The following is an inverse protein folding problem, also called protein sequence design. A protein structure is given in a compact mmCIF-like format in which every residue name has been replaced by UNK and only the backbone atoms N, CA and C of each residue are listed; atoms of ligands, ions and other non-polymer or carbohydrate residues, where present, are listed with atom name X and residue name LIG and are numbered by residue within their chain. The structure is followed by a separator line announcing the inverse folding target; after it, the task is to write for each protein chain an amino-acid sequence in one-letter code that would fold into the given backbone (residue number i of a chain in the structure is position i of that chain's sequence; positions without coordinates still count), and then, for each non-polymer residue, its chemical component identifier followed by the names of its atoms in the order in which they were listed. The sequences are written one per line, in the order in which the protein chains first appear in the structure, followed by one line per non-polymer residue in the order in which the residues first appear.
data_IF_171319124109
#
_entry.id   IF_171319124109
#
_cell.length_a   1.000
_cell.length_b   1.000
_cell.length_c   1.000
_cell.angle_alpha   90.00
_cell.angle_beta   90.00
_cell.angle_gamma   90.00
#
_symmetry.space_group_name_H-M   'P 1'
#
loop_
_entity.id
_entity.type
_entity.pdbx_description
1 polymer ?
#
# COMPACT_ATOMS: atom_id res chain seq x y z
N UNK A 1 -25.70 -24.07 24.84
CA UNK A 1 -25.16 -24.46 23.02
C UNK A 1 -24.97 -22.69 22.50
N UNK A 2 -23.57 -22.79 22.65
CA UNK A 2 -22.88 -21.25 22.32
C UNK A 2 -22.59 -21.29 20.71
N UNK A 3 -22.89 -19.83 20.27
CA UNK A 3 -23.22 -19.95 18.90
C UNK A 3 -21.16 -20.42 18.69
N UNK A 4 -21.50 -20.95 17.14
CA UNK A 4 -20.29 -20.90 16.03
C UNK A 4 -19.26 -19.25 16.37
N UNK A 5 -17.94 -19.77 17.26
CA UNK A 5 -17.43 -18.10 16.38
C UNK A 5 -16.76 -18.14 15.22
N UNK A 6 -17.69 -17.54 14.43
CA UNK A 6 -17.22 -17.08 13.15
C UNK A 6 -16.67 -15.83 13.36
N UNK A 7 -15.19 -16.17 13.79
CA UNK A 7 -13.98 -15.45 13.48
C UNK A 7 -13.97 -15.33 12.24
N UNK A 8 -14.38 -15.03 10.77
CA UNK A 8 -14.28 -15.02 9.43
C UNK A 8 -12.87 -14.62 9.31
N UNK A 9 -12.22 -15.31 8.07
CA UNK A 9 -10.41 -15.40 7.70
C UNK A 9 -10.22 -13.67 7.85
N UNK A 10 -8.63 -13.74 8.63
CA UNK A 10 -8.16 -12.66 8.97
C UNK A 10 -7.95 -11.87 7.25
N UNK A 11 -8.01 -10.70 7.75
CA UNK A 11 -7.25 -9.38 6.57
C UNK A 11 -6.11 -9.91 6.08
N UNK A 12 -5.71 -10.12 5.02
CA UNK A 12 -4.53 -9.95 4.51
C UNK A 12 -3.99 -8.59 3.89
N UNK A 13 -2.96 -8.11 4.08
CA UNK A 13 -2.64 -6.63 3.62
C UNK A 13 -0.82 -7.14 3.53
N UNK A 14 -0.47 -6.84 1.99
CA UNK A 14 0.36 -6.59 1.46
C UNK A 14 1.35 -5.31 1.19
N UNK A 15 2.37 -5.16 1.81
CA UNK A 15 3.49 -4.31 1.46
C UNK A 15 4.22 -3.87 0.38
N UNK A 16 4.39 -3.21 -0.44
CA UNK A 16 5.25 -3.25 -1.45
C UNK A 16 6.10 -2.18 -1.35
N UNK A 17 7.57 -2.84 -1.53
CA UNK A 17 8.23 -1.32 -1.06
C UNK A 17 9.45 -1.34 -2.16
N UNK A 18 9.92 0.37 -2.78
CA UNK A 18 10.27 0.32 -4.18
C UNK A 18 11.17 1.15 -4.14
N UNK A 19 12.18 1.01 -3.01
CA UNK A 19 13.47 1.70 -2.67
C UNK A 19 14.52 1.33 -3.63
N UNK A 20 14.71 1.87 -4.77
CA UNK A 20 15.77 1.13 -5.74
C UNK A 20 17.49 1.37 -5.41
N UNK A 21 17.36 1.92 -4.24
CA UNK A 21 18.37 1.72 -3.42
C UNK A 21 18.74 0.79 -2.36
N UNK A 22 17.41 0.61 -1.72
CA UNK A 22 17.04 -0.02 -0.53
C UNK A 22 15.94 1.03 0.19
N UNK A 23 15.28 0.85 0.70
CA UNK A 23 13.86 1.67 1.52
C UNK A 23 14.32 2.04 2.49
N UNK A 24 14.94 2.06 3.63
CA UNK A 24 15.49 2.35 4.50
C UNK A 24 14.21 3.20 5.35
N UNK A 25 14.18 4.68 5.98
CA UNK A 25 13.15 5.26 6.08
C UNK A 25 11.92 4.99 5.94
N UNK A 26 11.82 4.56 4.54
CA UNK A 26 10.34 3.92 3.61
C UNK A 26 10.03 3.03 4.26
N UNK A 27 10.95 1.94 3.95
CA UNK A 27 10.60 0.82 5.19
C UNK A 27 9.94 0.96 6.63
N UNK A 28 11.04 1.83 7.67
CA UNK A 28 10.37 1.68 8.69
C UNK A 28 9.22 2.54 8.83
N UNK A 29 8.73 3.56 7.99
CA UNK A 29 7.21 3.86 7.79
C UNK A 29 6.44 2.97 7.45
N UNK A 30 6.49 2.46 6.84
CA UNK A 30 5.42 0.84 6.34
C UNK A 30 5.26 0.10 7.29
N UNK A 31 6.30 -0.36 7.72
CA UNK A 31 6.47 -1.52 8.80
C UNK A 31 5.82 -0.90 10.46
N UNK A 32 5.38 0.32 10.35
CA UNK A 32 4.86 1.24 11.14
C UNK A 32 3.52 1.22 11.24
N UNK A 33 2.76 1.49 9.64
CA UNK A 33 1.56 1.12 9.20
C UNK A 33 1.06 -0.47 9.58
N UNK A 34 1.70 -1.61 9.47
CA UNK A 34 2.05 -2.80 9.56
C UNK A 34 1.64 -3.00 10.63
N UNK A 35 2.73 -2.39 11.41
CA UNK A 35 1.96 -2.49 13.07
C UNK A 35 0.38 -1.85 13.53
N UNK A 36 -0.09 -1.54 13.17
CA UNK A 36 -1.11 -0.75 13.55
C UNK A 36 -2.18 -1.98 12.45
N UNK A 37 -2.03 -2.82 11.23
CA UNK A 37 -2.52 -3.49 10.86
C UNK A 37 -2.98 -5.11 11.55
N UNK A 38 -1.47 -4.96 12.33
CA UNK A 38 -1.21 -6.34 13.11
C UNK A 38 -1.77 -6.17 14.54
N UNK A 39 -2.03 -4.93 14.95
CA UNK A 39 -2.62 -4.39 15.90
C UNK A 39 -4.68 -4.65 15.99
N UNK A 40 -4.96 -4.37 14.47
CA UNK A 40 -6.43 -4.45 14.00
C UNK A 40 -6.78 -6.07 13.88
N UNK A 41 -5.36 -7.34 13.57
CA UNK A 41 -5.78 -8.31 13.85
C UNK A 41 -6.13 -8.89 12.14
N UNK A 42 -4.68 -7.89 11.08
CA UNK A 42 -4.64 -8.04 9.99
C UNK A 42 -2.77 -9.27 9.85
N UNK A 43 -3.54 -10.23 9.07
CA UNK A 43 -2.04 -11.05 8.68
C UNK A 43 -0.94 -9.91 7.38
N UNK A 44 0.30 -9.68 8.15
CA UNK A 44 1.15 -8.75 6.91
C UNK A 44 2.27 -9.34 6.93
N UNK A 45 2.25 -8.97 4.83
CA UNK A 45 3.80 -9.50 4.32
C UNK A 45 4.28 -7.86 3.50
N UNK A 46 5.76 -8.56 3.08
CA UNK A 46 6.20 -7.47 2.74
C UNK A 46 6.99 -7.94 1.07
N UNK A 47 7.01 -7.55 0.45
CA UNK A 47 7.92 -7.50 -0.72
C UNK A 47 8.79 -6.08 -1.32
N UNK A 48 10.03 -6.22 -1.41
CA UNK A 48 10.87 -5.01 -1.55
C UNK A 48 10.88 -5.65 -3.18
N UNK A 49 10.55 -4.55 -3.89
CA UNK A 49 10.46 -4.83 -5.40
C UNK A 49 12.12 -5.18 -6.20
N UNK A 50 12.98 -4.57 -5.32
CA UNK A 50 14.61 -4.37 -5.85
C UNK A 50 15.13 -6.03 -6.07
N UNK A 51 14.52 -6.47 -5.60
CA UNK A 51 14.88 -8.30 -5.61
C UNK A 51 14.07 -8.89 -7.14
N UNK A 52 13.04 -8.32 -7.32
CA UNK A 52 12.10 -8.79 -8.25
C UNK A 52 12.01 -7.95 -9.46
N UNK A 53 13.34 -7.48 -9.80
CA UNK A 53 12.83 -6.42 -11.35
C UNK A 53 13.81 -7.56 -12.33
N UNK A 54 14.23 -9.03 -12.24
CA UNK A 54 14.67 -9.72 -12.63
C UNK A 54 13.93 -10.56 -13.33
N UNK A 55 13.02 -11.11 -12.37
CA UNK A 55 11.76 -11.51 -12.99
C UNK A 55 10.84 -11.35 -13.28
N UNK A 56 10.42 -10.18 -13.66
CA UNK A 56 9.38 -9.10 -13.75
C UNK A 56 8.34 -8.77 -13.05
N UNK A 57 8.54 -9.08 -11.69
CA UNK A 57 7.82 -8.70 -10.66
C UNK A 57 6.53 -9.77 -10.04
N UNK A 58 6.55 -10.96 -11.08
CA UNK A 58 5.14 -11.95 -10.97
C UNK A 58 5.12 -12.29 -9.49
N UNK A 59 6.07 -12.46 -8.59
CA UNK A 59 5.58 -12.46 -7.14
C UNK A 59 5.27 -11.56 -6.34
N UNK A 60 5.51 -10.80 -6.84
CA UNK A 60 4.94 -8.92 -6.18
C UNK A 60 3.46 -8.75 -6.38
N UNK A 61 3.25 -9.43 -8.08
CA UNK A 61 1.91 -8.93 -8.06
C UNK A 61 0.71 -10.19 -8.03
N UNK A 62 1.62 -11.62 -7.88
CA UNK A 62 0.70 -12.79 -6.62
C UNK A 62 0.48 -12.26 -5.12
N UNK A 63 1.42 -11.69 -4.67
CA UNK A 63 1.57 -10.74 -3.06
C UNK A 63 0.12 -9.96 -3.16
N UNK A 64 0.09 -9.29 -4.13
CA UNK A 64 -0.76 -8.09 -4.44
C UNK A 64 -2.58 -8.41 -4.58
N UNK A 65 -2.84 -9.34 -5.43
CA UNK A 65 -3.95 -10.16 -5.83
C UNK A 65 -4.55 -10.93 -4.51
N UNK A 66 -3.40 -11.77 -3.90
CA UNK A 66 -3.88 -12.80 -2.63
C UNK A 66 -3.82 -11.85 -1.57
N UNK A 67 -4.00 -10.16 -1.32
CA UNK A 67 -4.27 -9.43 -0.65
C UNK A 67 -5.71 -9.15 -0.43
N UNK A 68 -6.15 -8.39 0.68
CA UNK A 68 -7.69 -7.30 0.87
C UNK A 68 -6.88 -6.07 0.50
N UNK A 69 -5.84 -5.63 1.32
CA UNK A 69 -5.27 -4.20 0.92
C UNK A 69 -3.84 -4.18 1.03
N UNK A 70 -3.00 -3.33 0.48
CA UNK A 70 -2.32 -2.74 0.08
C UNK A 70 -1.24 -1.39 0.68
N UNK A 71 -0.25 -1.53 1.05
CA UNK A 71 0.46 -0.52 1.48
C UNK A 71 1.53 -0.58 0.39
N UNK A 72 1.38 0.87 -0.45
CA UNK A 72 2.70 0.85 -1.27
C UNK A 72 3.93 2.52 -0.62
N UNK A 73 4.85 2.07 -0.16
CA UNK A 73 6.14 2.27 0.38
C UNK A 73 7.18 2.77 -0.85
N UNK A 74 7.19 4.20 -1.31
CA UNK A 74 8.15 4.81 -1.79
C UNK A 74 9.06 5.82 -1.69
N UNK A 75 10.01 6.00 -2.06
CA UNK A 75 11.26 7.17 -1.69
C UNK A 75 10.18 8.08 -2.83
N UNK A 76 10.35 9.44 -2.35
CA UNK A 76 10.48 10.72 -3.58
C UNK A 76 11.35 10.90 -4.68
N UNK A 77 11.13 10.27 -5.73
CA UNK A 77 12.56 10.48 -6.71
C UNK A 77 11.26 11.87 -7.90
N UNK A 78 12.41 13.23 -8.10
CA UNK A 78 12.22 13.62 -8.92
C UNK A 78 10.35 14.25 -8.88
N UNK A 79 10.07 14.70 -7.26
CA UNK A 79 8.84 15.17 -6.76
C UNK A 79 7.47 13.95 -7.29
N UNK A 80 7.89 12.61 -7.14
CA UNK A 80 6.73 11.93 -7.39
C UNK A 80 7.60 10.24 -7.13
N UNK A 81 6.73 9.17 -7.04
CA UNK A 81 6.89 7.80 -6.70
C UNK A 81 8.29 7.73 -7.26
N UNK A 82 9.31 6.19 -7.10
CA UNK A 82 9.82 5.87 -7.89
C UNK A 82 10.16 5.17 -9.21
N UNK A 83 10.66 5.13 -10.39
CA UNK A 83 10.75 4.44 -11.63
C UNK A 83 10.48 3.23 -11.61
N UNK A 84 11.14 2.04 -10.02
CA UNK A 84 10.71 0.97 -9.79
C UNK A 84 9.24 0.92 -9.63
N UNK A 85 8.55 1.63 -8.71
CA UNK A 85 7.05 1.49 -8.83
C UNK A 85 6.40 1.46 -9.80
N UNK A 86 7.24 2.64 -10.65
CA UNK A 86 5.61 2.83 -12.08
C UNK A 86 6.54 1.39 -12.77
N UNK A 87 7.50 1.16 -12.77
CA UNK A 87 7.65 -0.25 -13.69
C UNK A 87 6.77 -1.48 -13.21
N UNK A 88 6.83 -1.82 -11.84
CA UNK A 88 6.04 -2.51 -10.99
C UNK A 88 4.53 -2.76 -11.84
N UNK A 89 4.29 -1.41 -11.53
CA UNK A 89 2.79 -1.28 -11.98
C UNK A 89 2.56 -1.41 -13.38
N UNK A 90 2.92 -0.96 -14.35
CA UNK A 90 3.02 -1.56 -15.74
C UNK A 90 2.77 -3.31 -16.04
N UNK A 91 3.06 -4.68 -14.64
CA UNK A 91 3.00 -5.40 -14.86
C UNK A 91 1.66 -5.53 -14.15
N UNK A 92 1.06 -4.76 -13.53
CA UNK A 92 -0.06 -5.22 -12.92
C UNK A 92 -1.27 -4.97 -13.73
N UNK A 93 -2.35 -5.70 -14.15
CA UNK A 93 -3.39 -5.72 -15.48
C UNK A 93 -4.10 -4.99 -14.52
N UNK A 94 -5.12 -4.10 -14.97
CA UNK A 94 -6.17 -3.23 -14.50
C UNK A 94 -7.57 -4.45 -14.81
N UNK A 95 -7.93 -4.97 -15.30
CA UNK A 95 -9.05 -5.85 -16.06
C UNK A 95 -9.53 -5.12 -17.06
N UNK A 96 -9.26 -4.57 -17.81
CA UNK A 96 -9.31 -4.18 -19.34
C UNK A 96 -10.28 -5.41 -19.68
N UNK A 97 -10.67 -5.01 -21.18
CA UNK A 97 -11.03 -6.04 -22.37
C UNK A 97 -10.17 -7.40 -22.66
N UNK A 98 -8.76 -7.40 -22.58
CA UNK A 98 -7.69 -8.06 -23.32
C UNK A 98 -7.20 -8.88 -22.41
N UNK A 99 -7.13 -8.45 -20.62
CA UNK A 99 -6.72 -8.80 -19.18
C UNK A 99 -7.71 -9.71 -18.73
N UNK A 100 -7.05 -10.97 -17.81
CA UNK A 100 -7.70 -11.96 -17.00
C UNK A 100 -7.26 -11.71 -15.73
N UNK A 101 -6.75 -10.82 -15.25
CA UNK A 101 -6.77 -10.53 -13.69
C UNK A 101 -6.77 -9.22 -13.59
N UNK A 102 -7.15 -8.80 -12.46
CA UNK A 102 -7.30 -7.40 -12.07
C UNK A 102 -7.06 -7.53 -10.35
N UNK A 103 -5.33 -7.64 -10.28
CA UNK A 103 -4.87 -7.50 -8.94
C UNK A 103 -4.97 -6.42 -7.49
N UNK A 104 -5.85 -5.69 -8.50
CA UNK A 104 -5.72 -4.10 -7.28
C UNK A 104 -7.14 -3.87 -7.38
N UNK A 105 -8.18 -4.13 -8.28
CA UNK A 105 -9.62 -3.89 -8.35
C UNK A 105 -10.02 -3.80 -7.08
N UNK A 106 -10.86 -3.16 -6.66
CA UNK A 106 -12.00 -2.71 -5.54
C UNK A 106 -11.29 -3.05 -3.86
N UNK A 107 -9.75 -3.28 -4.40
CA UNK A 107 -9.09 -3.72 -2.92
C UNK A 107 -8.94 -1.66 -2.32
N UNK A 108 -8.87 -2.07 -0.79
CA UNK A 108 -8.44 -0.78 -0.54
C UNK A 108 -6.37 -0.65 -0.19
N UNK A 109 -6.08 0.88 -0.34
CA UNK A 109 -4.39 0.91 -0.25
C UNK A 109 -4.03 2.51 0.78
N UNK A 110 -2.94 1.94 1.67
CA UNK A 110 -2.07 2.99 1.67
C UNK A 110 -1.03 3.22 0.97
N UNK A 111 -0.99 4.57 0.93
CA UNK A 111 0.07 5.01 0.07
C UNK A 111 1.46 5.65 1.28
N UNK A 112 2.74 5.62 1.37
CA UNK A 112 3.70 6.17 2.20
C UNK A 112 5.19 6.19 1.33
N UNK A 113 4.84 7.38 1.56
CA UNK A 113 6.19 7.99 0.82
C UNK A 113 7.23 9.24 2.12
N UNK A 114 8.39 9.05 1.51
CA UNK A 114 9.31 9.95 2.25
C UNK A 114 10.12 10.47 1.58
N UNK A 115 10.79 11.67 1.77
CA UNK A 115 11.20 12.58 0.97
C UNK A 115 12.20 13.68 1.66
N UNK A 116 13.00 14.36 1.20
CA UNK A 116 14.15 15.18 2.04
C UNK A 116 13.73 16.87 2.17
N UNK A 117 12.19 17.21 1.92
CA UNK A 117 12.14 18.53 1.47
C UNK A 117 10.39 18.63 1.89
N UNK A 118 9.72 18.98 2.74
CA UNK A 118 8.22 19.32 2.76
C UNK A 118 7.35 19.67 1.32
N UNK A 119 8.32 20.78 0.85
CA UNK A 119 7.65 21.13 -0.15
C UNK A 119 7.12 20.28 -1.41
N UNK A 120 7.14 18.75 -0.87
CA UNK A 120 7.13 17.90 -1.82
C UNK A 120 5.76 16.87 -1.39
N UNK A 121 5.14 17.39 -0.27
CA UNK A 121 4.27 17.23 0.06
C UNK A 121 3.15 16.00 -0.70
N UNK A 122 3.16 17.10 -2.08
CA UNK A 122 1.74 16.53 -3.31
C UNK A 122 2.16 15.28 -3.86
N UNK A 123 3.79 14.94 -3.75
CA UNK A 123 4.42 13.82 -4.03
C UNK A 123 3.34 12.39 -4.00
N UNK A 124 2.97 12.55 -3.50
CA UNK A 124 1.81 10.87 -3.19
C UNK A 124 1.11 11.03 -4.21
N UNK A 125 0.25 12.31 -4.89
CA UNK A 125 -1.32 12.45 -5.57
C UNK A 125 -1.12 11.83 -6.83
N UNK A 126 0.00 11.71 -7.46
CA UNK A 126 0.02 10.91 -8.67
C UNK A 126 -0.15 9.41 -8.76
N UNK A 127 0.55 9.12 -7.96
CA UNK A 127 0.25 7.49 -7.06
C UNK A 127 -0.62 7.22 -6.91
N UNK A 128 -2.17 8.15 -5.82
CA UNK A 128 -3.29 8.26 -5.54
C UNK A 128 -4.15 8.10 -6.69
N UNK A 129 -3.62 8.89 -7.57
CA UNK A 129 -4.74 9.07 -9.07
C UNK A 129 -4.91 8.10 -10.13
N UNK A 130 -3.20 7.71 -9.45
CA UNK A 130 -2.97 5.94 -10.69
C UNK A 130 -4.00 4.82 -9.89
N UNK A 131 -3.98 4.91 -8.69
CA UNK A 131 -4.34 3.65 -7.74
C UNK A 131 -6.04 3.72 -8.11
N UNK A 132 -6.51 5.12 -7.67
CA UNK A 132 -8.01 5.27 -7.74
C UNK A 132 -8.67 5.34 -9.24
N UNK A 133 -7.72 5.92 -9.77
CA UNK A 133 -8.86 6.50 -11.22
C UNK A 133 -8.61 5.80 -12.30
N UNK A 134 -6.73 4.55 -12.58
CA UNK A 134 -6.65 3.54 -13.34
C UNK A 134 -6.94 2.37 -13.25
N UNK A 135 -6.89 1.91 -11.63
CA UNK A 135 -7.04 0.74 -10.95
C UNK A 135 -8.43 0.47 -10.41
N UNK A 136 -9.08 1.01 -10.19
CA UNK A 136 -10.39 1.35 -9.06
C UNK A 136 -10.01 0.86 -7.51
N UNK A 137 -8.77 1.03 -7.20
CA UNK A 137 -8.71 0.93 -5.88
C UNK A 137 -9.14 2.52 -4.67
N UNK A 138 -9.02 1.77 -3.66
CA UNK A 138 -9.82 2.68 -2.57
C UNK A 138 -8.53 2.65 -1.70
N UNK A 139 -8.13 4.38 -2.00
CA UNK A 139 -7.00 5.13 -1.33
C UNK A 139 -7.47 5.40 -0.16
N UNK A 140 -6.51 5.31 1.25
CA UNK A 140 -6.71 5.65 2.38
C UNK A 140 -6.52 7.57 2.29
N UNK A 141 -7.24 8.04 2.85
CA UNK A 141 -7.04 9.45 2.61
C UNK A 141 -6.43 10.02 4.34
N UNK A 142 -5.66 11.09 4.31
CA UNK A 142 -4.95 11.41 3.73
C UNK A 142 -3.36 10.01 3.83
N UNK A 143 -2.97 10.13 2.42
CA UNK A 143 -1.84 9.88 1.75
C UNK A 143 -0.44 10.05 3.02
N UNK A 144 0.58 9.30 3.55
CA UNK A 144 1.64 10.02 4.37
C UNK A 144 2.65 10.34 3.29
N UNK A 145 3.04 11.30 3.95
CA UNK A 145 4.10 11.80 3.18
C UNK A 145 5.42 12.37 4.58
N UNK A 146 6.20 11.83 4.91
CA UNK A 146 7.53 12.19 6.00
C UNK A 146 8.68 12.22 5.51
N UNK A 147 9.11 13.21 6.14
CA UNK A 147 10.78 14.19 5.68
C UNK A 147 11.42 13.47 6.79
N UNK A 148 12.65 13.71 7.03
CA UNK A 148 13.86 13.61 7.81
C UNK A 148 13.68 14.46 9.42
N UNK A 149 12.85 14.78 9.67
CA UNK A 149 11.87 15.16 10.75
C UNK A 149 11.00 14.19 11.81
N UNK A 150 10.34 13.33 10.60
CA UNK A 150 9.68 11.98 11.15
C UNK A 150 10.59 10.80 11.49
N UNK A 151 11.60 11.04 11.76
CA UNK A 151 12.66 9.97 12.07
C UNK A 151 13.77 10.54 13.33
N UNK A 152 14.17 9.52 14.03
CA UNK A 152 15.05 9.45 15.19
C UNK A 152 16.71 9.90 13.97
N UNK A 153 18.02 9.64 14.99
CA UNK A 153 19.38 9.45 14.32
C UNK A 153 19.20 8.11 14.02
N UNK A 154 18.89 6.92 14.77
CA UNK A 154 19.00 5.49 13.67
C UNK A 154 18.07 5.38 12.58
N UNK A 155 17.24 6.37 12.46
CA UNK A 155 16.09 6.00 10.87
C UNK A 155 14.71 5.49 11.71
N UNK A 156 14.51 5.30 12.78
CA UNK A 156 13.22 4.82 13.35
C UNK A 156 12.47 5.95 13.28
N UNK A 157 11.24 5.70 12.88
CA UNK A 157 10.18 6.59 13.24
C UNK A 157 9.85 7.53 14.68
N UNK A 158 9.53 8.87 15.03
CA UNK A 158 9.75 9.28 16.38
C UNK A 158 8.29 8.53 16.89
N UNK A 159 8.04 8.64 17.87
CA UNK A 159 6.92 8.21 18.58
C UNK A 159 5.70 8.72 18.21
N UNK A 160 5.58 10.03 18.16
CA UNK A 160 4.27 10.67 16.97
C UNK A 160 4.16 10.16 15.86
N UNK A 161 4.99 9.76 14.91
CA UNK A 161 5.24 9.37 13.42
C UNK A 161 5.07 8.41 13.54
N UNK A 162 5.15 6.92 14.33
CA UNK A 162 4.76 5.81 15.25
C UNK A 162 3.37 5.82 15.23
N UNK A 163 3.01 6.81 16.19
CA UNK A 163 1.19 6.76 16.44
C UNK A 163 0.78 6.79 15.29
N UNK A 164 1.40 7.90 14.85
CA UNK A 164 0.45 8.23 13.55
C UNK A 164 0.51 7.14 12.11
N UNK A 165 1.14 6.31 12.01
CA UNK A 165 1.44 5.43 10.96
C UNK A 165 0.69 4.28 11.10
N UNK A 166 1.00 4.08 12.63
CA UNK A 166 -0.15 2.66 13.41
C UNK A 166 -1.51 3.14 13.21
N UNK A 167 -2.09 3.94 13.37
CA UNK A 167 -3.38 4.49 13.17
C UNK A 167 -3.84 4.43 12.12
N UNK A 168 -2.76 4.88 10.70
CA UNK A 168 -3.01 4.60 9.57
C UNK A 168 -3.48 3.10 9.04
N UNK A 169 -2.27 2.21 9.92
CA UNK A 169 -2.86 0.98 9.60
C UNK A 169 -3.52 0.49 9.84
N UNK A 170 -4.35 0.77 10.62
CA UNK A 170 -5.78 0.59 11.81
C UNK A 170 -6.73 0.76 10.51
N UNK A 171 -6.83 2.08 10.64
CA UNK A 171 -7.67 3.05 9.11
C UNK A 171 -7.99 1.93 7.95
N UNK A 172 -6.36 1.72 7.34
CA UNK A 172 -6.65 1.03 6.33
C UNK A 172 -7.41 -0.77 6.54
N UNK A 173 -7.09 -1.40 7.82
CA UNK A 173 -7.84 -2.51 7.87
C UNK A 173 -9.15 -2.36 7.79
N UNK A 174 -9.62 -1.27 8.72
CA UNK A 174 -11.05 -0.79 8.43
C UNK A 174 -11.67 -0.57 7.00
N UNK A 175 -10.99 -0.13 6.42
CA UNK A 175 -11.35 0.11 5.02
C UNK A 175 -11.18 -0.86 3.78
N UNK A 176 -10.15 -1.56 4.59
CA UNK A 176 -10.07 -3.13 3.72
C UNK A 176 -11.58 -4.27 4.27
N UNK A 177 -11.94 -3.78 5.64
CA UNK A 177 -13.01 -4.33 5.91
C UNK A 177 -14.24 -4.02 5.54
N UNK A 178 -14.11 -2.81 5.15
CA UNK A 178 -15.81 -2.54 4.61
C UNK A 178 -15.73 -2.94 2.53
N UNK A 179 -14.01 -2.71 2.12
CA UNK A 179 -14.13 -3.06 0.49
C UNK A 179 -13.92 -4.16 0.26
N UNK A 180 -13.97 -5.37 1.43
CA UNK A 180 -14.23 -6.59 0.98
C UNK A 180 -15.54 -7.57 1.06
N UNK A 181 -16.13 -6.86 2.20
CA UNK A 181 -17.71 -7.21 2.67
C UNK A 181 -18.74 -6.10 1.66
N UNK A 182 -18.05 -5.27 0.85
CA UNK A 182 -19.12 -4.88 -0.30
C UNK A 182 -19.41 -5.98 -1.43
N UNK A 183 -20.54 -5.67 -1.89
CA UNK A 183 -20.95 -6.27 -3.22
C UNK A 183 -20.64 -5.77 -4.34
N UNK A 184 -20.48 -4.42 -3.91
CA UNK A 184 -20.53 -3.11 -5.26
C UNK A 184 -19.09 -2.52 -5.47
N UNK A 185 -18.14 -2.69 -4.70
CA UNK A 185 -16.86 -1.98 -4.78
C UNK A 185 -16.06 -3.00 -5.62
N UNK A 186 -15.78 -3.66 -5.40
CA UNK A 186 -15.12 -4.60 -6.56
C UNK A 186 -16.10 -4.67 -8.07
N UNK A 187 -17.13 -4.13 -8.41
CA UNK A 187 -17.51 -3.94 -9.67
C UNK A 187 -17.14 -2.59 -10.61
N UNK A 188 -17.45 -1.59 -9.49
CA UNK A 188 -16.43 -0.36 -9.87
C UNK A 188 -15.51 -0.64 -10.89
N UNK A 189 -15.55 -0.71 -12.03
CA UNK A 189 -14.36 -0.54 -13.07
C UNK A 189 -14.38 0.91 -13.31
N UNK A 190 -12.55 0.57 -13.67
CA UNK A 190 -12.39 2.87 -14.71
C UNK A 190 -12.60 2.35 -15.41
N UNK A 191 -13.16 3.94 -15.53
CA UNK A 191 -13.86 3.93 -17.04
C UNK A 191 -12.64 3.86 -18.13
N UNK A 192 -12.69 4.37 -19.47
CA UNK A 192 -11.67 4.51 -20.46
C UNK A 192 -12.78 4.33 -21.55
#
# INVERSE_FOLDING_TARGET
MSAPDIAGDPLKVAAVLAGPHGSGTTAAAVDAVLHGCRAAGALTSVTDLRGGQAEGFAAAVDAVESADAIVFGSPTYRATHTSLLAAFLEHVERGGPHETRAPLRGKAAAVVMTGAAAEHFLATEKLRATLASFYGVQVLSPSLFLTRAAFGPDRSPTPETFELAALHGRALTDLAAACRASATIPRLRPLV
#
